data_IF_963626679882
#
_entry.id   IF_963626679882
#
_cell.length_a   1.000
_cell.length_b   1.000
_cell.length_c   1.000
_cell.angle_alpha   90.00
_cell.angle_beta   90.00
_cell.angle_gamma   90.00
#
_symmetry.space_group_name_H-M   'P 1'
#
loop_
_entity.id
_entity.type
_entity.pdbx_description
1 polymer ?
#
# COMPACT_ATOMS: atom_id res chain seq x y z
N UNK A 1 -25.66 -6.71 9.24
CA UNK A 1 -24.16 -5.61 9.67
C UNK A 1 -22.98 -6.62 10.02
N UNK A 2 -22.26 -6.58 8.97
CA UNK A 2 -20.88 -7.22 8.97
C UNK A 2 -20.08 -6.32 9.34
N UNK A 3 -18.60 -6.69 9.83
CA UNK A 3 -17.44 -6.08 10.02
C UNK A 3 -16.40 -6.57 9.54
N UNK A 4 -16.03 -5.57 8.49
CA UNK A 4 -14.38 -5.90 7.72
C UNK A 4 -13.09 -5.81 8.73
N UNK A 5 -12.54 -6.71 9.16
CA UNK A 5 -11.26 -6.76 9.72
C UNK A 5 -10.21 -6.55 8.98
N UNK A 6 -9.37 -5.93 8.59
CA UNK A 6 -8.35 -5.80 7.83
C UNK A 6 -6.97 -6.23 8.73
N UNK A 7 -6.71 -7.34 8.73
CA UNK A 7 -5.77 -8.02 10.00
C UNK A 7 -4.37 -8.42 9.00
N UNK A 8 -3.83 -6.60 9.47
CA UNK A 8 -2.48 -6.71 8.61
C UNK A 8 -1.81 -7.62 9.84
N UNK A 9 -1.26 -8.74 9.40
CA UNK A 9 -0.02 -9.49 10.15
C UNK A 9 1.28 -8.61 10.60
N UNK A 10 1.52 -7.04 10.69
CA UNK A 10 2.57 -6.33 11.07
C UNK A 10 2.54 -6.20 13.05
N UNK A 11 3.92 -7.20 12.80
CA UNK A 11 4.30 -6.80 14.29
C UNK A 11 5.39 -5.92 14.22
N UNK A 12 5.11 -4.81 14.68
CA UNK A 12 6.24 -3.75 14.49
C UNK A 12 7.15 -3.92 16.43
N UNK A 13 8.22 -4.08 16.11
CA UNK A 13 9.63 -4.33 17.22
C UNK A 13 9.74 -2.19 17.23
N UNK A 14 9.52 -2.29 18.54
CA UNK A 14 9.65 -0.83 18.62
C UNK A 14 10.92 -0.72 19.34
N UNK A 15 11.89 -0.21 18.62
CA UNK A 15 13.04 0.02 19.35
C UNK A 15 12.75 1.94 19.95
N UNK A 16 13.33 2.21 21.22
CA UNK A 16 12.73 3.16 21.85
C UNK A 16 14.52 3.79 21.56
N UNK A 17 14.12 5.22 20.99
CA UNK A 17 15.76 6.24 21.05
C UNK A 17 15.49 7.06 22.08
N UNK A 18 16.19 7.30 23.24
CA UNK A 18 16.15 8.45 24.32
C UNK A 18 16.02 9.97 23.33
N UNK A 19 15.91 10.73 24.19
CA UNK A 19 15.31 11.98 23.70
C UNK A 19 16.66 13.03 23.33
N UNK A 20 16.24 14.02 22.77
CA UNK A 20 17.10 15.15 22.06
C UNK A 20 16.07 16.46 22.11
N UNK A 21 16.39 17.12 23.53
CA UNK A 21 16.21 18.42 23.64
C UNK A 21 16.63 19.42 23.02
N UNK A 22 15.67 20.24 22.32
CA UNK A 22 16.11 21.60 22.45
C UNK A 22 16.64 22.46 21.02
N UNK A 23 16.61 22.79 20.16
CA UNK A 23 16.56 24.10 19.39
C UNK A 23 15.76 24.47 18.23
N UNK A 24 15.20 26.10 18.98
CA UNK A 24 14.58 26.87 18.20
C UNK A 24 15.54 27.74 17.05
N UNK A 25 15.25 27.70 15.85
CA UNK A 25 15.73 29.08 15.15
C UNK A 25 14.70 29.68 13.58
N UNK A 26 14.78 30.34 13.61
CA UNK A 26 13.21 30.89 12.88
C UNK A 26 13.34 30.59 11.24
N UNK A 27 11.92 30.62 10.78
CA UNK A 27 11.67 30.61 9.51
C UNK A 27 11.98 31.67 8.84
N UNK A 28 12.56 31.78 7.56
CA UNK A 28 12.64 32.56 6.77
C UNK A 28 12.37 31.77 5.27
N UNK A 29 11.16 32.61 4.76
CA UNK A 29 10.88 32.08 3.22
C UNK A 29 11.66 32.42 2.40
N UNK A 30 11.55 31.03 1.97
CA UNK A 30 12.53 30.83 0.51
C UNK A 30 12.09 29.55 -0.47
N UNK A 31 10.25 29.18 -0.45
CA UNK A 31 9.93 28.23 -0.84
C UNK A 31 9.96 28.24 -2.44
N UNK A 32 10.85 29.12 -3.58
CA UNK A 32 10.56 28.71 -4.36
C UNK A 32 11.80 27.80 -5.33
N UNK A 33 12.88 28.07 -4.66
CA UNK A 33 14.29 27.51 -5.04
C UNK A 33 14.34 26.50 -4.31
N UNK A 34 13.58 25.76 -3.09
CA UNK A 34 14.20 24.26 -3.00
C UNK A 34 13.36 23.06 -3.68
N UNK A 35 11.93 23.32 -3.89
CA UNK A 35 11.27 22.63 -4.92
C UNK A 35 12.09 22.24 -6.40
N UNK A 36 12.39 23.74 -6.77
CA UNK A 36 13.22 23.37 -8.05
C UNK A 36 13.93 22.46 -8.11
N UNK A 37 15.12 22.56 -7.24
CA UNK A 37 16.30 21.67 -6.99
C UNK A 37 16.10 20.32 -6.42
N UNK A 38 14.43 20.19 -5.53
CA UNK A 38 14.44 18.53 -5.24
C UNK A 38 13.61 17.81 -6.54
N UNK A 39 13.57 18.32 -7.11
CA UNK A 39 13.27 17.66 -8.75
C UNK A 39 14.35 17.49 -10.09
N UNK A 40 15.73 17.94 -8.98
CA UNK A 40 16.93 17.50 -9.69
C UNK A 40 18.08 16.49 -9.16
N UNK A 41 17.40 15.69 -8.15
CA UNK A 41 17.85 14.40 -7.94
C UNK A 41 17.83 13.32 -8.31
N UNK A 42 19.15 13.08 -9.46
CA UNK A 42 18.89 12.00 -10.51
C UNK A 42 17.72 10.76 -10.32
N UNK A 43 16.92 11.01 -11.27
CA UNK A 43 15.84 10.51 -11.30
C UNK A 43 14.76 8.74 -11.04
N UNK A 44 14.34 8.62 -10.11
CA UNK A 44 13.67 7.49 -10.28
C UNK A 44 12.05 8.18 -11.06
N UNK A 45 12.23 7.97 -11.65
CA UNK A 45 10.58 7.68 -12.60
C UNK A 45 10.16 6.61 -11.94
N UNK A 46 8.47 6.90 -11.86
CA UNK A 46 7.58 5.87 -11.39
C UNK A 46 7.87 5.03 -12.35
N UNK A 47 8.36 3.85 -12.41
CA UNK A 47 7.83 2.98 -13.27
C UNK A 47 6.88 1.46 -13.18
N UNK A 48 6.08 1.02 -13.44
CA UNK A 48 5.36 0.05 -13.68
C UNK A 48 5.33 -0.81 -14.44
N UNK A 49 5.40 -2.56 -14.29
CA UNK A 49 5.54 -3.47 -14.97
C UNK A 49 4.46 -4.42 -14.76
N UNK A 50 3.72 -4.93 -15.81
CA UNK A 50 2.76 -6.09 -15.60
C UNK A 50 3.50 -7.00 -16.54
N UNK A 51 3.14 -8.45 -15.45
CA UNK A 51 4.06 -9.61 -16.07
C UNK A 51 2.86 -10.45 -16.00
N UNK A 52 3.46 -11.50 -16.81
CA UNK A 52 2.57 -13.01 -15.96
C UNK A 52 2.33 -13.57 -14.76
N UNK A 53 2.92 -12.48 -14.08
CA UNK A 53 3.21 -13.47 -12.66
C UNK A 53 3.06 -12.53 -11.12
N UNK A 54 3.29 -11.69 -11.78
CA UNK A 54 3.07 -9.63 -10.89
C UNK A 54 2.80 -8.65 -11.67
N UNK A 55 2.28 -7.80 -10.63
CA UNK A 55 2.30 -6.31 -11.15
C UNK A 55 3.17 -5.89 -10.42
N UNK A 56 4.63 -5.03 -10.73
CA UNK A 56 5.33 -4.42 -10.27
C UNK A 56 5.59 -2.66 -10.27
N UNK A 57 5.81 -2.18 -8.89
CA UNK A 57 5.66 -0.51 -9.76
C UNK A 57 6.96 0.03 -8.55
N UNK A 58 7.56 0.63 -8.94
CA UNK A 58 9.21 1.30 -8.43
C UNK A 58 8.50 2.79 -8.96
N UNK A 59 8.78 3.55 -7.43
CA UNK A 59 8.51 4.79 -7.06
C UNK A 59 10.13 5.47 -6.69
N UNK A 60 10.85 5.21 -6.90
CA UNK A 60 12.58 5.52 -6.20
C UNK A 60 12.82 4.64 -4.90
N UNK A 61 12.32 5.36 -4.22
CA UNK A 61 12.98 4.54 -2.55
C UNK A 61 11.90 3.34 -2.22
N UNK A 62 10.41 3.20 -3.12
CA UNK A 62 10.09 2.29 -2.75
C UNK A 62 9.81 1.13 -3.61
N UNK A 63 9.64 -0.22 -3.68
CA UNK A 63 9.07 -0.85 -4.31
C UNK A 63 7.94 -1.80 -3.73
N UNK A 64 6.70 -2.20 -4.91
CA UNK A 64 5.48 -2.68 -4.43
C UNK A 64 5.46 -3.90 -5.55
N UNK A 65 5.43 -4.98 -5.22
CA UNK A 65 5.13 -6.15 -5.87
C UNK A 65 3.78 -6.63 -5.09
N UNK A 66 2.92 -6.80 -6.59
CA UNK A 66 1.21 -7.61 -6.00
C UNK A 66 1.65 -8.83 -6.42
N UNK A 67 2.05 -10.36 -6.26
CA UNK A 67 0.98 -11.63 -7.12
C UNK A 67 0.07 -11.62 -7.55
N UNK A 68 -0.22 -11.89 -9.12
CA UNK A 68 -1.57 -12.42 -9.45
C UNK A 68 -1.79 -13.92 -8.95
N UNK A 69 -1.34 -14.54 -8.02
CA UNK A 69 -1.36 -15.83 -7.29
C UNK A 69 -1.20 -15.38 -6.06
N UNK A 70 -1.69 -15.80 -5.07
CA UNK A 70 -1.59 -15.48 -3.67
C UNK A 70 -1.57 -14.39 -3.02
N UNK A 71 -2.34 -13.85 -3.56
CA UNK A 71 -2.32 -12.15 -3.11
C UNK A 71 -2.48 -12.00 -1.56
N UNK A 72 -1.47 -11.51 -0.79
CA UNK A 72 -1.54 -11.17 0.55
C UNK A 72 -1.42 -9.52 0.42
N UNK A 73 -2.41 -8.83 1.79
CA UNK A 73 -2.70 -7.52 1.56
C UNK A 73 -2.03 -6.90 2.07
N UNK A 74 -1.14 -5.85 1.56
CA UNK A 74 -1.28 -5.14 0.63
C UNK A 74 -0.32 -5.69 -0.90
N UNK A 75 0.36 -6.55 -0.45
CA UNK A 75 1.67 -6.96 -1.63
C UNK A 75 3.06 -7.02 -0.64
N UNK A 76 4.39 -7.41 -0.88
CA UNK A 76 5.28 -7.57 -0.91
C UNK A 76 5.97 -5.87 -0.95
N UNK A 77 6.41 -5.19 0.26
CA UNK A 77 6.64 -3.88 -0.22
C UNK A 77 8.30 -3.99 0.42
N UNK A 78 9.17 -3.02 -0.54
CA UNK A 78 10.53 -3.47 -0.30
C UNK A 78 10.79 -1.77 -0.08
N UNK A 79 11.73 -1.62 0.79
CA UNK A 79 12.32 0.49 0.60
C UNK A 79 13.90 0.76 0.09
N UNK A 80 13.96 0.78 -0.39
CA UNK A 80 15.55 1.61 -0.18
C UNK A 80 15.89 2.83 0.64
N UNK A 81 16.48 2.37 1.76
CA UNK A 81 16.29 3.85 3.05
C UNK A 81 17.99 4.59 2.74
N UNK A 82 19.05 3.84 1.90
CA UNK A 82 19.92 5.02 1.48
C UNK A 82 20.10 5.88 0.25
N UNK A 83 19.23 5.24 -0.40
CA UNK A 83 19.27 6.26 -2.12
C UNK A 83 20.08 5.32 -2.67
N UNK A 84 20.75 4.32 -2.21
CA UNK A 84 21.64 3.44 -3.25
C UNK A 84 21.34 2.38 -4.16
N UNK A 85 19.99 2.76 -4.22
CA UNK A 85 19.23 1.64 -5.05
C UNK A 85 19.08 0.09 -4.76
N UNK A 86 19.49 0.01 -3.45
CA UNK A 86 19.21 -1.60 -2.77
C UNK A 86 18.19 -1.71 -1.66
N UNK A 87 17.17 -2.88 -2.37
CA UNK A 87 15.89 -3.11 -1.63
C UNK A 87 16.08 -3.81 -0.77
N UNK A 88 15.68 -3.63 0.26
CA UNK A 88 15.48 -4.02 1.68
C UNK A 88 13.88 -4.54 1.92
N UNK A 89 13.21 -6.14 1.68
CA UNK A 89 12.04 -6.11 2.02
C UNK A 89 11.40 -5.62 3.61
N UNK A 90 10.47 -4.97 3.89
CA UNK A 90 9.53 -4.53 4.90
C UNK A 90 8.27 -5.39 5.15
N UNK A 91 7.93 -6.20 3.95
CA UNK A 91 6.68 -6.63 4.20
C UNK A 91 6.51 -8.05 3.20
N UNK A 92 5.75 -9.42 3.67
CA UNK A 92 5.31 -9.60 2.53
C UNK A 92 3.55 -9.60 2.43
N UNK A 93 3.09 -8.80 2.97
CA UNK A 93 1.60 -8.33 3.09
C UNK A 93 1.17 -9.27 4.01
N UNK A 94 -0.13 -9.07 4.82
CA UNK A 94 -1.05 -9.99 5.32
C UNK A 94 -2.26 -10.37 4.80
N UNK A 95 -3.33 -10.94 5.56
CA UNK A 95 -4.44 -11.47 5.17
C UNK A 95 -5.46 -10.30 5.54
N UNK A 96 -6.39 -10.28 4.16
CA UNK A 96 -7.55 -9.49 4.53
C UNK A 96 -8.76 -10.07 4.49
N UNK A 97 -9.81 -10.19 5.81
CA UNK A 97 -10.76 -10.60 5.76
C UNK A 97 -11.98 -10.04 6.23
N UNK A 98 -13.04 -10.77 6.27
CA UNK A 98 -14.59 -10.18 7.04
C UNK A 98 -14.82 -11.40 7.61
N UNK A 99 -15.16 -10.83 8.93
CA UNK A 99 -15.82 -11.40 9.50
C UNK A 99 -17.84 -11.38 9.56
N UNK A 100 -18.03 -12.50 8.75
CA UNK A 100 -19.70 -12.06 8.68
C UNK A 100 -20.60 -12.86 9.67
N UNK A 101 -20.88 -12.15 10.33
CA UNK A 101 -22.35 -11.69 11.84
C UNK A 101 -23.41 -12.24 10.87
N UNK A 102 -24.29 -13.47 11.24
CA UNK A 102 -25.42 -13.72 10.30
C UNK A 102 -25.72 -14.90 10.22
N UNK A 103 -26.55 -15.36 9.38
CA UNK A 103 -27.31 -16.48 8.70
C UNK A 103 -25.99 -17.18 8.14
N UNK A 104 -24.96 -16.88 7.71
CA UNK A 104 -23.86 -16.81 7.27
C UNK A 104 -23.18 -16.63 8.08
N UNK A 105 -22.76 -17.66 9.47
CA UNK A 105 -21.31 -17.55 10.22
C UNK A 105 -20.20 -17.74 9.96
N UNK A 106 -18.81 -17.28 10.00
CA UNK A 106 -17.85 -17.83 9.50
C UNK A 106 -16.91 -16.28 9.27
N UNK A 107 -15.65 -16.67 9.23
CA UNK A 107 -15.07 -15.56 9.00
C UNK A 107 -13.84 -15.96 7.34
N UNK A 108 -14.84 -15.26 6.55
CA UNK A 108 -14.25 -15.62 5.17
C UNK A 108 -12.95 -14.24 5.05
N UNK A 109 -11.92 -14.65 4.16
CA UNK A 109 -10.67 -14.33 4.17
C UNK A 109 -10.04 -14.10 2.17
N UNK A 110 -10.19 -13.10 1.97
CA UNK A 110 -9.57 -12.69 0.43
C UNK A 110 -8.45 -13.48 -0.15
N UNK A 111 -7.55 -13.79 1.19
CA UNK A 111 -6.50 -14.32 0.46
C UNK A 111 -6.88 -15.92 0.35
N UNK A 112 -7.88 -16.41 0.58
CA UNK A 112 -8.56 -17.91 0.25
C UNK A 112 -8.99 -17.55 -0.57
N UNK A 113 -8.72 -16.59 -2.13
CA UNK A 113 -9.39 -16.70 -3.58
C UNK A 113 -8.64 -16.88 -4.05
N UNK A 114 -8.22 -17.94 -4.94
CA UNK A 114 -7.88 -18.80 -6.02
C UNK A 114 -7.59 -18.23 -7.40
N UNK A 115 -9.26 -17.34 -7.05
CA UNK A 115 -9.26 -16.80 -8.77
C UNK A 115 -9.41 -14.86 -8.79
N UNK A 116 -8.45 -14.40 -7.56
CA UNK A 116 -8.25 -13.26 -8.28
C UNK A 116 -7.61 -13.05 -9.21
N UNK A 117 -7.95 -11.40 -9.29
CA UNK A 117 -7.78 -10.99 -10.74
C UNK A 117 -6.81 -9.46 -10.17
N UNK A 118 -5.52 -8.94 -10.51
CA UNK A 118 -4.53 -7.95 -10.27
C UNK A 118 -4.52 -7.74 -11.73
N UNK A 119 -4.34 -6.76 -12.05
CA UNK A 119 -4.32 -5.78 -12.96
C UNK A 119 -3.57 -4.18 -12.68
N UNK A 120 -2.96 -3.75 -13.71
CA UNK A 120 -2.22 -2.16 -13.68
C UNK A 120 -3.29 -1.53 -14.37
N UNK A 121 -4.15 -0.75 -13.37
CA UNK A 121 -5.15 0.04 -14.02
C UNK A 121 -4.82 1.13 -14.46
N UNK A 122 -3.25 1.78 -14.06
CA UNK A 122 -3.32 3.04 -14.80
C UNK A 122 -1.42 3.08 -14.69
N UNK A 123 -0.54 3.74 -15.30
CA UNK A 123 0.48 4.13 -15.18
C UNK A 123 1.10 4.80 -15.81
N UNK A 124 1.80 6.22 -14.87
CA UNK A 124 2.21 7.35 -15.16
C UNK A 124 3.27 8.20 -14.30
N UNK A 125 3.52 8.83 -14.90
CA UNK A 125 5.20 9.51 -14.41
C UNK A 125 4.85 9.81 -13.08
N UNK A 126 3.37 9.89 -12.79
CA UNK A 126 3.66 10.54 -11.14
C UNK A 126 2.92 9.63 -10.15
N UNK A 127 1.55 9.14 -11.16
CA UNK A 127 0.93 7.63 -10.33
C UNK A 127 0.61 6.52 -10.56
N UNK A 128 0.94 5.38 -10.32
CA UNK A 128 0.36 4.33 -11.06
C UNK A 128 -0.62 3.44 -10.15
N UNK A 129 -1.45 2.71 -10.61
CA UNK A 129 -2.83 2.29 -10.16
C UNK A 129 -2.85 0.77 -9.99
N UNK A 130 -3.10 -0.02 -8.90
CA UNK A 130 -2.89 -1.26 -9.02
C UNK A 130 -4.41 -1.74 -8.79
N UNK A 131 -5.21 -2.24 -9.57
CA UNK A 131 -6.45 -2.84 -9.04
C UNK A 131 -6.60 -4.20 -8.79
N UNK A 132 -6.95 -4.94 -7.24
CA UNK A 132 -7.08 -5.81 -6.96
C UNK A 132 -8.25 -6.01 -6.87
N UNK A 133 -9.15 -7.70 -7.17
CA UNK A 133 -10.12 -7.70 -7.28
C UNK A 133 -10.63 -9.12 -6.93
N UNK A 134 -11.37 -9.79 -6.32
CA UNK A 134 -11.88 -11.27 -5.54
C UNK A 134 -12.95 -11.09 -5.36
N UNK A 135 -13.15 -12.11 -3.77
CA UNK A 135 -14.38 -12.66 -3.57
C UNK A 135 -13.84 -13.26 -1.85
N UNK A 136 -14.76 -13.09 -0.97
CA UNK A 136 -13.86 -13.23 -0.23
C UNK A 136 -14.34 -15.14 0.45
N UNK A 137 -13.49 -16.01 0.34
CA UNK A 137 -13.72 -17.43 0.91
C UNK A 137 -13.74 -17.99 2.46
N UNK A 138 -14.35 -19.13 2.69
CA UNK A 138 -14.64 -19.90 3.57
C UNK A 138 -14.89 -21.29 3.58
N UNK A 139 -14.36 -21.75 3.50
CA UNK A 139 -14.58 -23.64 3.76
C UNK A 139 -14.93 -24.18 2.30
N UNK A 140 -14.05 -23.15 0.85
CA UNK A 140 -14.51 -23.46 -0.41
C UNK A 140 -15.78 -22.24 -0.73
N UNK A 141 -16.47 -21.82 0.11
CA UNK A 141 -17.89 -21.11 0.12
C UNK A 141 -17.44 -19.77 -0.33
N UNK A 142 -18.05 -19.16 -1.18
CA UNK A 142 -17.74 -18.07 -1.67
C UNK A 142 -18.57 -16.56 -1.27
N UNK A 143 -18.28 -15.70 -0.78
CA UNK A 143 -19.07 -14.64 -0.52
C UNK A 143 -18.87 -13.38 -1.08
N UNK A 144 -19.26 -12.24 -0.51
CA UNK A 144 -19.26 -10.58 -1.62
C UNK A 144 -18.02 -10.75 -2.87
N UNK A 145 -17.89 -9.73 -2.79
CA UNK A 145 -17.19 -9.11 -4.61
C UNK A 145 -16.19 -8.40 -3.62
N UNK A 146 -15.28 -8.05 -3.65
CA UNK A 146 -14.27 -7.08 -3.26
C UNK A 146 -13.43 -6.56 -4.34
N UNK A 147 -13.23 -4.91 -4.50
CA UNK A 147 -11.85 -4.30 -4.90
C UNK A 147 -11.22 -3.31 -3.93
N UNK A 148 -10.16 -3.95 -4.37
CA UNK A 148 -9.06 -3.09 -3.46
C UNK A 148 -8.38 -1.78 -4.96
N UNK A 149 -8.00 -0.79 -4.51
CA UNK A 149 -7.12 -0.05 -5.31
C UNK A 149 -5.82 0.20 -4.28
N UNK A 150 -4.29 -0.01 -5.23
CA UNK A 150 -3.05 0.77 -4.73
C UNK A 150 -2.26 1.56 -5.72
N UNK A 151 -2.58 2.98 -4.91
CA UNK A 151 -1.89 3.65 -5.70
C UNK A 151 -0.72 4.25 -5.07
N UNK A 152 0.35 4.22 -6.15
CA UNK A 152 1.72 4.46 -5.71
C UNK A 152 1.71 5.92 -6.39
N UNK A 153 2.60 6.88 -5.93
CA UNK A 153 3.07 7.88 -6.13
C UNK A 153 4.28 8.28 -6.64
N UNK A 154 5.27 8.89 -7.58
CA UNK A 154 6.37 9.34 -7.50
C UNK A 154 7.26 10.22 -6.88
N UNK A 155 6.23 10.71 -6.28
CA UNK A 155 6.21 12.50 -4.68
C UNK A 155 5.62 11.66 -3.39
N UNK A 156 6.19 11.73 -2.31
CA UNK A 156 5.84 12.38 -1.07
C UNK A 156 3.96 12.58 -1.13
N UNK A 157 3.18 11.89 -0.98
CA UNK A 157 1.77 12.86 -0.65
C UNK A 157 1.76 14.12 0.70
N UNK A 158 1.88 15.17 -0.07
CA UNK A 158 1.84 16.04 1.47
C UNK A 158 0.78 16.20 1.83
N UNK A 159 0.55 16.11 3.41
CA UNK A 159 -0.59 15.68 3.95
C UNK A 159 -1.91 16.37 3.92
N UNK A 160 -2.28 16.59 3.25
CA UNK A 160 -3.81 17.45 3.05
C UNK A 160 -5.36 16.45 2.59
N UNK A 161 -5.48 15.66 3.23
CA UNK A 161 -7.26 15.28 3.58
C UNK A 161 -7.20 14.72 3.02
N UNK A 162 -6.65 13.25 2.49
CA UNK A 162 -7.52 12.15 1.62
C UNK A 162 -8.51 11.21 2.78
N UNK A 163 -9.97 11.69 2.31
CA UNK A 163 -11.01 10.94 3.08
C UNK A 163 -11.44 9.79 3.01
N UNK A 164 -10.74 8.77 2.29
CA UNK A 164 -10.87 7.45 1.88
C UNK A 164 -10.53 6.31 2.46
N UNK A 165 -10.60 5.34 3.45
CA UNK A 165 -10.70 3.84 3.79
C UNK A 165 -8.82 3.90 4.37
N UNK A 166 -8.48 4.19 5.81
CA UNK A 166 -7.14 4.11 6.26
C UNK A 166 -7.13 2.61 6.98
N UNK A 167 -6.50 2.01 6.42
CA UNK A 167 -5.36 0.64 7.38
C UNK A 167 -4.18 0.79 7.43
N UNK A 168 -2.96 1.31 8.09
CA UNK A 168 -1.71 0.52 8.65
C UNK A 168 -1.08 2.47 8.84
N UNK A 169 -1.22 2.83 9.84
CA UNK A 169 -0.68 3.39 10.68
C UNK A 169 0.63 4.54 9.96
N UNK A 170 1.09 4.69 8.37
CA UNK A 170 2.43 4.67 8.40
C UNK A 170 2.87 3.07 7.70
N UNK A 171 3.13 3.23 6.72
CA UNK A 171 3.55 1.88 5.88
C UNK A 171 5.54 2.72 6.63
N UNK A 172 5.87 3.21 7.29
CA UNK A 172 7.12 2.90 7.83
C UNK A 172 7.78 3.56 7.38
N UNK A 173 7.56 5.04 6.90
CA UNK A 173 8.16 6.66 6.76
C UNK A 173 8.80 6.47 5.37
N UNK A 174 7.72 6.85 4.66
CA UNK A 174 8.04 7.38 2.47
C UNK A 174 6.57 8.15 2.30
N UNK A 175 5.34 8.07 2.74
CA UNK A 175 4.26 8.65 1.95
C UNK A 175 3.99 8.48 0.80
N UNK A 176 4.46 6.90 -0.03
CA UNK A 176 4.23 6.90 -1.28
C UNK A 176 3.37 6.40 -1.54
N UNK A 177 2.35 5.15 -0.88
CA UNK A 177 1.52 4.21 -1.07
C UNK A 177 -0.05 4.17 -0.01
N UNK A 178 -0.66 4.96 -1.47
CA UNK A 178 -2.47 4.68 -0.43
C UNK A 178 -3.27 3.58 -0.86
N UNK A 179 -4.53 3.45 -0.17
CA UNK A 179 -5.07 2.37 -0.36
C UNK A 179 -6.57 2.80 -0.51
N UNK A 180 -7.69 2.09 -1.91
CA UNK A 180 -8.69 2.37 -1.79
C UNK A 180 -9.48 1.47 -1.87
N UNK A 181 -10.40 0.94 -0.34
CA UNK A 181 -11.25 -0.44 -0.67
C UNK A 181 -12.75 0.01 -0.73
N UNK A 182 -13.46 -1.09 -1.56
CA UNK A 182 -15.25 -1.05 -1.85
C UNK A 182 -15.22 -2.20 -1.61
N UNK A 183 -16.31 -2.48 -0.75
CA UNK A 183 -16.76 -3.88 -0.69
C UNK A 183 -18.47 -3.52 -1.81
N UNK A 184 -18.73 -4.20 -2.53
CA UNK A 184 -20.04 -3.75 -3.10
C UNK A 184 -21.27 -4.77 -2.92
N UNK A 185 -22.03 -4.75 -1.53
CA UNK A 185 -23.06 -5.22 -1.82
C UNK A 185 -24.21 -5.49 -2.74
N UNK A 186 -23.92 -6.68 -3.23
CA UNK A 186 -25.14 -6.81 -4.32
C UNK A 186 -25.95 -7.95 -3.30
#
# INVERSE_FOLDING_TARGET
KYSVELGTGLSCQEHSTPGCHGCEAPVRSNRSSREARLLRSRGTQLCAEDTRDAVTIVTGPMRLVVPKKGFRFPGQVWLDRKGNGTFTKITNGGDAFVKLRGKINGTFRASKDSRIKVELEAAGPVRATVRVSGRYVSAGRRANRWIIRLHAFAVPLETDECNYAYIGSRLLAGDRLYLDVWDHHL
#
